data_IF_941592051842
#
_entry.id   IF_941592051842
#
_cell.length_a   1.000
_cell.length_b   1.000
_cell.length_c   1.000
_cell.angle_alpha   90.00
_cell.angle_beta   90.00
_cell.angle_gamma   90.00
#
_symmetry.space_group_name_H-M   'P 1'
#
loop_
_entity.id
_entity.type
_entity.pdbx_description
1 polymer ?
#
# COMPACT_ATOMS: atom_id res chain seq x y z
N UNK A 1 7.97 31.96 -12.72
CA UNK A 1 7.59 31.94 -13.91
C UNK A 1 6.06 31.39 -14.29
N UNK A 2 6.28 30.54 -13.49
CA UNK A 2 4.54 30.15 -13.36
C UNK A 2 3.15 30.99 -13.28
N UNK A 3 3.69 31.51 -12.04
CA UNK A 3 3.23 33.06 -11.30
C UNK A 3 2.99 34.09 -13.00
N UNK A 4 3.79 34.42 -13.40
CA UNK A 4 4.07 35.52 -14.34
C UNK A 4 2.79 34.72 -15.35
N UNK A 5 3.06 33.75 -16.06
CA UNK A 5 2.05 33.12 -17.02
C UNK A 5 0.52 33.49 -16.75
N UNK A 6 0.24 32.62 -15.57
CA UNK A 6 -0.79 33.03 -14.71
C UNK A 6 -0.91 34.44 -14.86
N UNK A 7 -0.72 35.03 -14.34
CA UNK A 7 -0.31 37.25 -14.45
C UNK A 7 -1.16 37.36 -15.39
N UNK A 8 -0.34 37.18 -16.73
CA UNK A 8 -0.05 37.48 -17.85
C UNK A 8 -1.45 37.17 -18.69
N UNK A 9 -2.03 35.44 -18.65
CA UNK A 9 -3.68 35.26 -18.46
C UNK A 9 -4.72 35.83 -18.21
N UNK A 10 -4.38 36.33 -16.72
CA UNK A 10 -5.04 37.38 -15.94
C UNK A 10 -5.11 38.74 -16.62
N UNK A 11 -4.06 39.41 -17.68
CA UNK A 11 -4.00 40.29 -18.36
C UNK A 11 -4.69 40.49 -19.13
N UNK A 12 -4.53 39.05 -20.44
CA UNK A 12 -4.94 39.28 -21.48
C UNK A 12 -6.75 38.33 -21.64
N UNK A 13 -7.12 38.52 -20.31
CA UNK A 13 -8.92 37.72 -20.22
C UNK A 13 -9.49 39.27 -19.77
N UNK A 14 -9.02 40.49 -20.10
CA UNK A 14 -9.82 41.25 -20.03
C UNK A 14 -10.42 41.73 -21.51
N UNK A 15 -10.50 41.08 -22.68
CA UNK A 15 -10.83 41.67 -23.71
C UNK A 15 -11.38 39.65 -24.30
N UNK A 16 -11.37 38.74 -23.42
CA UNK A 16 -12.40 37.87 -23.55
C UNK A 16 -14.22 37.91 -23.48
N UNK A 17 -14.75 37.86 -24.16
CA UNK A 17 -16.67 38.09 -24.25
C UNK A 17 -17.29 36.80 -22.99
N UNK A 18 -16.57 36.14 -22.39
CA UNK A 18 -16.96 35.18 -21.20
C UNK A 18 -16.43 35.95 -20.17
N UNK A 19 -17.42 35.61 -18.81
CA UNK A 19 -16.13 35.56 -17.74
C UNK A 19 -15.37 34.46 -17.45
N UNK A 20 -14.34 34.59 -17.47
CA UNK A 20 -13.10 33.40 -16.57
C UNK A 20 -13.52 33.79 -14.87
N UNK A 21 -14.83 32.85 -14.66
CA UNK A 21 -15.54 33.22 -13.37
C UNK A 21 -14.02 32.76 -12.38
N UNK A 22 -13.58 33.29 -11.90
CA UNK A 22 -12.75 33.39 -10.47
C UNK A 22 -12.34 32.13 -10.18
N UNK A 23 -10.86 32.07 -10.35
CA UNK A 23 -9.64 31.25 -9.77
C UNK A 23 -9.86 31.83 -8.30
N UNK A 24 -10.67 30.95 -7.47
CA UNK A 24 -10.81 31.42 -6.31
C UNK A 24 -9.47 31.15 -4.99
N UNK A 25 -8.78 32.25 -4.48
CA UNK A 25 -7.75 32.38 -3.69
C UNK A 25 -7.93 31.10 -2.56
N UNK A 26 -8.13 29.94 -3.43
CA UNK A 26 -7.43 28.60 -2.17
C UNK A 26 -6.42 28.45 -2.27
N UNK A 27 -5.60 28.68 -0.93
CA UNK A 27 -4.25 28.35 -0.19
C UNK A 27 -3.75 27.73 -1.54
N UNK A 28 -2.83 28.20 -2.80
CA UNK A 28 -2.07 27.42 -3.65
C UNK A 28 -1.11 27.26 -2.47
N UNK A 29 -0.51 25.48 -1.39
CA UNK A 29 0.07 25.16 -0.65
C UNK A 29 1.91 25.53 -1.53
N UNK A 30 2.30 26.16 -1.33
CA UNK A 30 3.98 26.34 -2.14
C UNK A 30 4.91 25.43 -2.12
N UNK A 31 4.93 24.26 -1.46
CA UNK A 31 5.16 23.44 -1.53
C UNK A 31 4.79 21.80 -2.37
N UNK A 32 4.02 21.88 -3.26
CA UNK A 32 3.80 20.87 -4.32
C UNK A 32 4.27 20.97 -5.48
N UNK A 33 5.17 19.66 -5.80
CA UNK A 33 5.57 19.61 -7.33
C UNK A 33 4.84 20.25 -8.56
N UNK A 34 6.04 20.91 -9.53
CA UNK A 34 5.31 21.38 -10.57
C UNK A 34 4.24 20.75 -11.29
N UNK A 35 4.40 19.36 -11.38
CA UNK A 35 3.88 18.43 -12.23
C UNK A 35 2.49 17.86 -11.28
N UNK A 36 2.11 17.94 -10.24
CA UNK A 36 1.05 17.85 -9.80
C UNK A 36 0.29 19.41 -9.68
N UNK A 37 0.82 20.46 -10.41
CA UNK A 37 0.08 21.75 -10.59
C UNK A 37 -0.68 21.59 -11.91
N UNK A 38 -0.05 20.73 -12.53
CA UNK A 38 -0.46 20.84 -13.83
C UNK A 38 -1.63 19.71 -14.42
N UNK A 39 -1.65 18.51 -13.20
CA UNK A 39 -2.76 18.12 -13.17
C UNK A 39 -3.96 18.57 -12.58
N UNK A 40 -3.60 19.22 -11.67
CA UNK A 40 -4.58 20.35 -11.30
C UNK A 40 -6.04 21.12 -12.35
N UNK A 41 -4.49 21.70 -13.13
CA UNK A 41 -5.45 22.24 -14.03
C UNK A 41 -5.93 22.13 -15.22
N UNK A 42 -5.86 20.25 -15.52
CA UNK A 42 -6.51 19.47 -16.35
C UNK A 42 -8.15 19.36 -15.96
N UNK A 43 -8.28 19.36 -14.51
CA UNK A 43 -9.67 18.90 -14.08
C UNK A 43 -10.49 20.46 -14.15
N UNK A 44 -10.24 21.14 -14.44
CA UNK A 44 -10.70 22.30 -14.47
C UNK A 44 -11.10 23.17 -16.20
N UNK A 45 -10.90 22.20 -16.74
CA UNK A 45 -11.11 22.66 -18.35
C UNK A 45 -12.03 21.98 -18.86
N UNK A 46 -13.37 22.01 -18.69
CA UNK A 46 -14.60 21.48 -19.12
C UNK A 46 -15.23 22.25 -19.91
N UNK A 47 -14.69 22.06 -21.48
CA UNK A 47 -15.69 23.34 -22.33
C UNK A 47 -15.64 22.98 -23.42
N UNK A 48 -16.05 22.29 -24.41
CA UNK A 48 -16.19 22.02 -26.19
C UNK A 48 -15.81 23.02 -26.84
N UNK A 49 -15.43 24.34 -26.55
CA UNK A 49 -14.81 25.53 -27.43
C UNK A 49 -13.89 25.85 -27.29
N UNK A 50 -12.87 25.68 -26.31
CA UNK A 50 -11.41 26.10 -26.36
C UNK A 50 -10.21 25.35 -26.37
N UNK A 51 -10.32 24.17 -27.44
CA UNK A 51 -9.49 22.87 -27.14
C UNK A 51 -8.57 22.83 -28.08
N UNK A 52 -8.22 24.12 -28.94
CA UNK A 52 -7.22 23.95 -29.95
C UNK A 52 -5.89 24.82 -28.71
N UNK A 53 -6.23 26.09 -28.51
CA UNK A 53 -5.78 27.38 -27.53
C UNK A 53 -5.27 26.50 -25.73
N UNK A 54 -6.24 25.89 -25.26
CA UNK A 54 -5.78 24.84 -24.20
C UNK A 54 -4.99 24.01 -24.59
N UNK A 55 -4.98 22.95 -25.72
CA UNK A 55 -4.44 21.86 -25.78
C UNK A 55 -2.76 22.17 -26.07
N UNK A 56 -2.84 23.78 -26.60
CA UNK A 56 -1.30 24.55 -27.11
C UNK A 56 -0.39 24.71 -25.95
N UNK A 57 -1.00 25.46 -25.15
CA UNK A 57 -0.57 25.60 -23.68
C UNK A 57 -0.29 24.85 -22.38
N UNK A 58 -1.60 24.00 -22.75
CA UNK A 58 -1.35 22.53 -21.98
C UNK A 58 0.51 21.46 -22.36
N UNK A 59 0.20 21.60 -23.69
CA UNK A 59 1.27 20.87 -24.33
C UNK A 59 2.60 21.42 -24.02
N UNK A 60 2.65 23.19 -24.13
CA UNK A 60 3.49 23.74 -23.57
C UNK A 60 4.21 23.23 -22.44
N UNK A 61 3.04 23.92 -21.25
CA UNK A 61 3.70 23.43 -20.05
C UNK A 61 3.82 21.79 -19.56
N UNK A 62 3.71 21.11 -20.70
CA UNK A 62 4.12 19.64 -20.36
C UNK A 62 5.97 19.22 -20.60
N UNK A 63 5.91 20.46 -21.86
CA UNK A 63 7.72 19.99 -22.42
C UNK A 63 8.22 21.28 -21.21
N UNK A 64 7.89 22.33 -20.70
CA UNK A 64 8.55 22.68 -19.91
C UNK A 64 8.68 22.11 -18.47
N UNK A 65 7.26 20.93 -17.92
CA UNK A 65 7.90 20.24 -17.00
C UNK A 65 8.78 18.72 -17.47
N UNK A 66 8.58 18.65 -18.89
CA UNK A 66 9.60 17.29 -19.12
C UNK A 66 11.05 17.74 -19.18
N UNK A 67 11.71 19.42 -18.95
CA UNK A 67 13.13 19.52 -18.90
C UNK A 67 13.62 19.33 -17.88
N UNK A 68 12.48 19.18 -16.81
CA UNK A 68 12.92 18.82 -15.43
C UNK A 68 13.11 17.81 -15.26
N UNK A 69 12.51 16.80 -15.19
CA UNK A 69 12.30 15.11 -15.42
C UNK A 69 13.61 14.82 -16.11
N UNK A 70 14.42 13.96 -15.37
CA UNK A 70 15.27 13.25 -15.59
C UNK A 70 15.12 11.89 -15.40
N UNK A 71 15.85 11.27 -16.74
CA UNK A 71 15.37 9.70 -16.80
C UNK A 71 16.24 9.10 -16.44
N UNK A 72 15.94 7.99 -15.19
CA UNK A 72 16.45 7.46 -14.51
C UNK A 72 17.10 5.97 -14.45
N UNK A 73 16.47 5.25 -15.13
CA UNK A 73 16.50 3.79 -15.68
C UNK A 73 15.08 3.05 -16.46
N UNK A 74 16.40 2.16 -17.05
CA UNK A 74 15.17 1.44 -17.44
C UNK A 74 14.78 -0.06 -17.17
N UNK A 75 13.47 -0.55 -17.01
CA UNK A 75 13.26 -1.72 -16.61
C UNK A 75 12.10 -2.54 -17.61
N UNK A 76 12.35 -4.00 -17.36
CA UNK A 76 10.93 -4.93 -17.89
C UNK A 76 9.77 -4.51 -17.09
N UNK A 77 9.57 -4.68 -16.12
CA UNK A 77 8.68 -4.61 -14.58
C UNK A 77 9.33 -3.56 -13.65
N UNK A 78 8.17 -2.85 -13.34
CA UNK A 78 8.33 -1.85 -12.71
C UNK A 78 7.16 -1.94 -11.30
N UNK A 79 7.47 -2.28 -9.81
CA UNK A 79 6.21 -2.98 -8.87
C UNK A 79 6.19 -1.52 -7.80
N UNK A 80 5.09 -1.07 -7.92
CA UNK A 80 5.26 0.05 -6.94
C UNK A 80 4.41 -0.48 -5.69
N UNK A 81 5.32 -0.06 -4.83
CA UNK A 81 4.83 -0.78 -3.31
C UNK A 81 5.51 -2.75 -3.45
N UNK A 82 6.49 -1.99 -1.95
CA UNK A 82 6.99 -3.21 -1.30
C UNK A 82 6.67 -3.95 -0.56
N UNK A 83 5.12 -3.80 -0.08
CA UNK A 83 4.42 -4.88 0.51
C UNK A 83 4.44 -6.07 0.52
N UNK A 84 3.35 -7.08 1.12
CA UNK A 84 3.90 -8.17 0.96
C UNK A 84 2.97 -9.13 -0.34
N UNK A 85 2.37 -8.89 -1.20
CA UNK A 85 2.14 -8.81 -3.28
C UNK A 85 3.56 -8.18 -3.69
N UNK A 86 3.64 -6.63 -3.35
CA UNK A 86 4.85 -6.10 -4.35
C UNK A 86 6.30 -6.91 -4.28
N UNK A 87 6.48 -7.50 -3.20
CA UNK A 87 8.07 -8.36 -2.63
C UNK A 87 7.54 -9.71 -3.65
N UNK A 88 6.21 -10.14 -3.73
CA UNK A 88 6.43 -11.65 -4.52
C UNK A 88 6.23 -11.09 -5.94
N UNK A 89 5.65 -10.14 -5.95
CA UNK A 89 5.57 -9.67 -7.19
C UNK A 89 7.01 -9.07 -8.36
N UNK A 90 7.63 -8.97 -7.15
CA UNK A 90 8.94 -8.09 -7.84
C UNK A 90 10.35 -9.64 -7.85
N UNK A 91 10.00 -10.31 -6.86
CA UNK A 91 11.02 -11.46 -6.89
C UNK A 91 10.57 -12.59 -7.83
N UNK A 92 9.47 -12.62 -8.25
CA UNK A 92 9.23 -13.83 -9.13
C UNK A 92 9.50 -12.71 -10.74
N UNK A 93 9.38 -11.50 -10.65
CA UNK A 93 9.41 -11.04 -12.16
C UNK A 93 11.24 -11.35 -12.55
N UNK A 94 12.09 -10.63 -11.37
CA UNK A 94 13.44 -10.60 -11.28
C UNK A 94 13.91 -12.19 -11.26
N UNK A 95 13.13 -13.03 -10.64
CA UNK A 95 13.93 -14.24 -10.73
C UNK A 95 13.46 -15.20 -12.32
N UNK A 96 12.41 -14.63 -12.72
CA UNK A 96 11.71 -15.42 -14.37
C UNK A 96 13.02 -14.55 -15.31
N UNK A 97 13.67 -13.63 -14.83
CA UNK A 97 14.62 -12.85 -15.86
C UNK A 97 14.48 -11.43 -16.14
N UNK A 98 13.53 -10.71 -16.19
CA UNK A 98 12.97 -9.59 -16.48
C UNK A 98 13.69 -8.89 -15.30
N UNK A 99 14.53 -7.16 -16.45
CA UNK A 99 14.91 -6.40 -15.24
C UNK A 99 14.11 -5.59 -14.46
N UNK A 100 13.86 -5.71 -13.29
CA UNK A 100 13.03 -5.22 -12.55
C UNK A 100 13.40 -4.33 -11.49
N UNK A 101 12.41 -3.49 -11.39
CA UNK A 101 12.55 -2.72 -10.09
C UNK A 101 11.49 -2.48 -9.13
N UNK A 102 11.45 -2.61 -7.99
CA UNK A 102 10.97 -1.89 -6.83
C UNK A 102 10.63 -0.77 -6.22
N UNK A 103 9.53 0.28 -6.14
CA UNK A 103 9.59 1.25 -5.34
C UNK A 103 8.80 1.24 -3.88
N UNK A 104 9.44 1.27 -3.31
CA UNK A 104 8.96 1.84 -2.09
C UNK A 104 9.23 3.17 -1.44
N UNK A 105 8.19 3.70 -0.53
CA UNK A 105 7.78 5.19 0.45
C UNK A 105 9.51 5.28 1.15
N UNK A 106 9.74 4.17 2.20
CA UNK A 106 10.44 3.45 2.82
C UNK A 106 11.18 2.09 2.99
N UNK A 107 12.06 2.26 2.63
CA UNK A 107 13.33 0.47 2.90
C UNK A 107 12.94 0.14 4.12
N UNK A 108 12.64 0.74 5.50
CA UNK A 108 12.11 -0.13 6.45
C UNK A 108 10.70 -0.23 6.78
N UNK A 109 9.77 -0.16 5.65
CA UNK A 109 8.96 -0.45 5.72
C UNK A 109 8.65 -2.13 4.64
N UNK A 110 9.63 -2.88 4.16
CA UNK A 110 9.04 -3.67 3.31
C UNK A 110 8.93 -4.79 3.78
N UNK A 111 7.90 -5.24 3.68
CA UNK A 111 7.05 -6.90 4.43
C UNK A 111 6.35 -6.02 5.60
N UNK A 112 6.18 -5.05 5.68
CA UNK A 112 6.02 -4.50 6.87
C UNK A 112 4.39 -5.17 7.09
N UNK A 113 3.77 -5.55 8.76
CA UNK A 113 2.80 -6.04 8.93
C UNK A 113 1.94 -4.78 9.56
N UNK A 114 0.91 -4.45 9.59
CA UNK A 114 0.50 -2.91 9.79
C UNK A 114 -0.42 -3.52 11.05
N UNK A 115 -1.41 -4.60 10.49
CA UNK A 115 -2.65 -4.68 10.91
C UNK A 115 -2.01 -6.06 12.07
N UNK A 116 -1.81 -7.33 11.92
CA UNK A 116 -1.04 -8.23 12.64
C UNK A 116 -0.18 -8.68 11.80
N UNK A 117 0.46 -9.04 12.78
CA UNK A 117 2.13 -9.48 12.59
C UNK A 117 2.10 -11.31 12.24
N UNK A 118 1.22 -11.68 11.79
CA UNK A 118 0.90 -12.99 11.76
C UNK A 118 0.44 -13.13 10.12
N UNK A 119 1.23 -14.71 9.34
CA UNK A 119 0.73 -14.79 8.07
C UNK A 119 -0.04 -16.52 8.21
N UNK A 120 -0.92 -16.62 6.99
CA UNK A 120 -1.94 -17.72 7.09
C UNK A 120 -3.08 -17.34 7.83
N UNK A 121 -3.47 -18.55 8.33
CA UNK A 121 -5.06 -18.62 8.92
C UNK A 121 -5.95 -18.98 8.07
N UNK A 122 -7.52 -19.16 8.22
CA UNK A 122 -8.67 -19.52 7.14
C UNK A 122 -8.48 -19.22 5.91
N UNK A 123 -8.45 -19.89 5.14
CA UNK A 123 -8.14 -19.91 3.48
C UNK A 123 -6.84 -19.36 3.48
N UNK A 124 -6.28 -18.49 3.57
CA UNK A 124 -5.18 -17.83 3.67
C UNK A 124 -3.66 -18.44 4.06
N UNK A 125 -3.72 -19.49 4.57
CA UNK A 125 -2.67 -20.46 4.47
C UNK A 125 -2.61 -21.05 3.84
N UNK A 126 -3.45 -21.72 3.00
CA UNK A 126 -3.33 -22.23 1.00
C UNK A 126 -3.07 -21.47 0.13
N UNK A 127 -3.04 -20.58 0.19
CA UNK A 127 -2.77 -18.97 -0.68
C UNK A 127 -1.34 -19.04 -0.32
N UNK A 128 -0.91 -19.18 1.14
CA UNK A 128 0.85 -18.84 1.55
C UNK A 128 1.52 -20.38 0.80
N UNK A 129 0.98 -21.67 0.95
CA UNK A 129 1.53 -22.33 0.13
C UNK A 129 1.39 -22.57 -1.34
N UNK A 130 0.51 -22.15 -1.68
CA UNK A 130 0.28 -22.25 -3.12
C UNK A 130 0.94 -21.26 -3.88
N UNK A 131 1.42 -20.21 -2.89
CA UNK A 131 2.72 -18.97 -3.56
C UNK A 131 4.12 -19.94 -3.31
N UNK A 132 3.91 -20.53 -2.32
CA UNK A 132 5.75 -21.46 -1.59
C UNK A 132 5.92 -22.35 -3.13
N UNK A 133 4.81 -23.29 -3.10
CA UNK A 133 4.99 -24.30 -4.17
C UNK A 133 5.39 -23.59 -5.61
N UNK A 134 4.89 -21.87 -5.64
CA UNK A 134 6.13 -21.10 -7.34
C UNK A 134 7.00 -20.64 -6.84
N UNK A 135 7.59 -20.41 -5.99
CA UNK A 135 9.11 -20.44 -5.51
C UNK A 135 8.46 -18.87 -4.94
N UNK A 136 7.61 -18.84 -3.89
CA UNK A 136 6.83 -17.47 -3.17
C UNK A 136 8.13 -17.55 -2.26
N UNK A 137 8.63 -16.11 -1.67
CA UNK A 137 9.33 -16.23 -0.61
C UNK A 137 8.66 -16.04 1.29
N UNK A 138 7.22 -15.86 0.82
CA UNK A 138 6.56 -15.68 1.85
C UNK A 138 6.76 -16.98 2.94
N UNK A 139 6.61 -17.95 2.33
CA UNK A 139 6.74 -19.45 3.22
C UNK A 139 7.69 -19.15 4.36
N UNK A 140 9.02 -19.52 3.68
CA UNK A 140 10.08 -19.04 3.98
C UNK A 140 10.41 -18.22 5.05
N UNK A 141 10.09 -16.97 4.79
CA UNK A 141 10.42 -15.41 5.93
C UNK A 141 9.31 -16.23 7.03
N UNK A 142 8.05 -16.65 6.76
CA UNK A 142 7.24 -17.10 8.53
C UNK A 142 8.44 -18.16 9.17
N UNK A 143 8.78 -18.67 8.41
CA UNK A 143 9.15 -20.09 9.18
C UNK A 143 10.68 -19.76 9.80
N UNK A 144 11.13 -18.56 9.13
CA UNK A 144 12.47 -18.03 9.74
C UNK A 144 12.09 -17.19 10.93
N UNK A 145 11.23 -16.18 10.59
CA UNK A 145 10.66 -15.39 11.92
C UNK A 145 9.50 -16.03 12.80
N UNK A 146 8.82 -16.86 12.98
CA UNK A 146 7.51 -17.15 13.70
C UNK A 146 8.17 -17.08 15.12
N UNK A 147 7.04 -16.85 15.99
CA UNK A 147 6.82 -16.83 17.35
C UNK A 147 5.75 -18.04 17.61
N UNK A 148 5.05 -17.84 17.06
CA UNK A 148 3.87 -19.10 17.38
C UNK A 148 3.24 -19.70 16.38
N UNK A 149 2.81 -21.18 15.76
CA UNK A 149 2.53 -21.54 15.17
C UNK A 149 1.25 -22.81 15.33
N UNK A 150 0.46 -22.93 14.76
CA UNK A 150 -1.03 -23.23 14.86
C UNK A 150 -1.19 -23.94 13.70
N UNK A 151 -1.88 -25.18 13.61
CA UNK A 151 -3.00 -25.53 12.50
C UNK A 151 -4.32 -25.46 13.10
N UNK A 152 -5.25 -24.35 12.25
CA UNK A 152 -6.76 -24.06 13.03
C UNK A 152 -7.54 -25.36 11.73
N UNK A 153 -8.49 -25.16 12.68
CA UNK A 153 -9.90 -26.48 11.73
C UNK A 153 -9.59 -27.62 12.34
N UNK A 154 -8.44 -27.74 13.21
CA UNK A 154 -8.06 -29.20 12.71
C UNK A 154 -9.40 -30.45 13.45
N UNK A 155 -10.17 -29.64 14.35
CA UNK A 155 -12.09 -30.53 14.77
C UNK A 155 -12.48 -30.76 13.15
N UNK A 156 -12.17 -30.07 12.45
CA UNK A 156 -13.51 -30.28 11.10
C UNK A 156 -12.96 -30.77 9.40
N UNK A 157 -11.41 -31.41 10.15
CA UNK A 157 -11.35 -32.09 8.64
C UNK A 157 -10.27 -31.33 8.06
N UNK A 158 -9.18 -32.38 7.11
CA UNK A 158 -7.98 -32.31 6.57
C UNK A 158 -8.17 -30.96 5.50
N UNK A 159 -9.50 -30.91 5.01
CA UNK A 159 -9.65 -30.08 3.75
C UNK A 159 -9.93 -28.50 4.49
N UNK A 160 -10.10 -28.15 5.26
CA UNK A 160 -9.88 -27.15 5.67
C UNK A 160 -8.77 -26.30 7.12
N UNK A 161 -7.91 -27.26 7.13
CA UNK A 161 -6.83 -27.36 8.19
C UNK A 161 -6.01 -26.15 7.21
N UNK A 162 -6.15 -24.89 8.36
CA UNK A 162 -5.13 -23.73 8.12
C UNK A 162 -4.30 -23.58 8.87
N UNK A 163 -3.22 -23.46 8.36
CA UNK A 163 -1.73 -23.05 9.35
C UNK A 163 -1.81 -21.44 9.43
N UNK A 164 -1.41 -20.89 10.84
CA UNK A 164 -1.62 -19.69 11.00
C UNK A 164 -0.14 -19.52 11.88
N UNK A 165 0.81 -18.71 11.41
CA UNK A 165 2.03 -18.62 12.67
C UNK A 165 1.90 -16.79 12.94
N UNK A 166 2.24 -16.59 13.98
CA UNK A 166 2.42 -15.38 14.46
C UNK A 166 3.72 -14.98 14.23
N UNK A 167 4.54 -13.99 14.01
CA UNK A 167 5.36 -13.52 13.38
C UNK A 167 6.35 -12.38 14.72
N UNK A 168 7.68 -12.72 14.17
CA UNK A 168 8.47 -11.21 14.69
C UNK A 168 8.03 -10.25 13.53
N UNK A 169 7.62 -9.29 13.84
CA UNK A 169 7.24 -8.70 12.49
C UNK A 169 8.59 -7.65 12.48
N UNK A 170 9.58 -7.05 13.25
CA UNK A 170 10.91 -6.65 12.67
C UNK A 170 12.06 -7.95 12.02
N UNK A 171 12.47 -8.59 12.69
CA UNK A 171 12.48 -10.10 11.88
C UNK A 171 12.24 -10.33 10.37
N UNK A 172 10.65 -10.03 10.58
CA UNK A 172 9.97 -10.76 8.70
C UNK A 172 10.25 -9.70 8.04
N UNK A 173 10.23 -7.90 8.47
CA UNK A 173 10.82 -6.96 7.56
C UNK A 173 12.38 -7.32 7.33
N UNK A 174 13.24 -7.83 8.15
CA UNK A 174 14.68 -7.50 8.03
C UNK A 174 14.43 -9.06 6.51
N UNK A 175 14.12 -10.26 7.37
CA UNK A 175 14.38 -11.20 6.05
C UNK A 175 13.71 -10.82 4.70
N UNK A 176 12.59 -10.24 4.59
CA UNK A 176 11.92 -10.16 3.48
C UNK A 176 12.65 -8.72 2.36
N UNK A 177 13.39 -7.95 3.57
CA UNK A 177 14.58 -7.02 2.75
C UNK A 177 15.42 -7.32 2.18
N UNK A 178 16.38 -8.02 3.10
CA UNK A 178 17.33 -9.10 2.48
C UNK A 178 17.32 -9.69 2.00
N UNK A 179 15.63 -10.75 1.52
CA UNK A 179 15.89 -11.18 0.79
C UNK A 179 15.46 -11.02 -1.16
N UNK A 180 15.04 -9.19 -1.10
CA UNK A 180 15.04 -8.84 -2.11
C UNK A 180 16.61 -7.75 -2.43
N UNK A 181 17.08 -7.91 -1.60
CA UNK A 181 18.38 -7.53 -1.56
C UNK A 181 19.05 -8.38 -2.65
N UNK A 182 19.14 -9.52 -2.13
CA UNK A 182 20.07 -10.72 -2.99
C UNK A 182 19.25 -11.25 -4.15
N UNK A 183 18.19 -11.01 -4.70
CA UNK A 183 17.49 -10.91 -5.69
C UNK A 183 18.07 -10.59 -6.65
N UNK A 184 18.89 -11.17 -7.84
CA UNK A 184 19.40 -10.91 -8.87
C UNK A 184 18.48 -10.14 -10.06
N UNK A 185 18.84 -8.97 -10.71
CA UNK A 185 18.31 -8.48 -11.50
C UNK A 185 16.89 -7.37 -10.78
N UNK A 186 16.91 -7.24 -9.85
CA UNK A 186 15.68 -6.40 -9.14
C UNK A 186 16.68 -5.36 -8.36
N UNK A 187 16.40 -4.26 -9.03
CA UNK A 187 16.23 -3.15 -8.42
C UNK A 187 16.05 -2.53 -6.96
N UNK A 188 15.86 -1.70 -5.98
CA UNK A 188 14.98 -1.40 -4.97
C UNK A 188 15.33 -0.02 -4.94
N UNK A 189 14.28 1.16 -4.85
CA UNK A 189 14.05 2.61 -4.49
C UNK A 189 13.50 2.64 -3.81
N UNK A 190 13.74 4.05 -3.03
CA UNK A 190 13.45 4.59 -2.06
C UNK A 190 12.67 5.62 -3.01
N UNK A 191 11.32 5.33 -2.91
CA UNK A 191 10.74 6.61 -3.75
C UNK A 191 9.21 6.63 -3.68
N UNK A 192 8.82 7.56 -3.54
CA UNK A 192 6.81 7.91 -4.09
C UNK A 192 6.86 7.31 -5.88
N UNK A 193 6.10 6.67 -5.95
CA UNK A 193 5.54 6.73 -7.27
C UNK A 193 4.46 7.74 -7.45
N UNK A 194 3.87 8.62 -7.99
CA UNK A 194 3.56 9.73 -7.97
C UNK A 194 2.64 9.62 -9.60
N UNK A 195 2.88 9.33 -10.60
CA UNK A 195 1.62 8.74 -11.90
C UNK A 195 2.77 7.93 -12.53
N UNK A 196 1.43 6.74 -13.56
CA UNK A 196 1.87 6.30 -14.45
C UNK A 196 1.84 6.67 -15.65
N UNK A 197 3.24 7.20 -16.85
CA UNK A 197 3.02 7.37 -17.76
C UNK A 197 2.17 6.10 -19.10
N UNK A 198 1.36 6.99 -19.62
CA UNK A 198 0.87 6.14 -20.99
C UNK A 198 1.01 6.52 -22.31
N UNK A 199 1.39 5.67 -23.37
CA UNK A 199 1.29 6.27 -24.27
C UNK A 199 0.57 5.28 -25.46
N UNK A 200 0.05 6.24 -26.21
CA UNK A 200 -1.34 5.16 -27.13
C UNK A 200 -1.76 3.89 -26.50
N UNK A 201 -2.69 4.21 -25.18
CA UNK A 201 -2.89 2.92 -25.14
C UNK A 201 -2.06 2.41 -23.78
N UNK A 202 -0.78 2.25 -23.65
CA UNK A 202 0.14 1.04 -22.90
C UNK A 202 1.27 1.91 -22.51
N UNK A 203 1.41 1.34 -21.43
CA UNK A 203 2.63 1.59 -20.20
C UNK A 203 3.94 2.33 -20.78
N UNK A 204 4.20 3.24 -20.46
CA UNK A 204 5.35 3.74 -20.88
C UNK A 204 7.09 3.88 -19.50
N UNK A 205 5.86 3.79 -18.38
CA UNK A 205 6.55 4.04 -17.31
C UNK A 205 6.43 4.53 -16.01
N UNK A 206 7.48 5.13 -15.38
CA UNK A 206 6.09 5.80 -14.07
C UNK A 206 6.99 7.25 -13.48
N UNK A 207 6.76 7.57 -12.59
CA UNK A 207 7.17 9.44 -12.46
C UNK A 207 7.23 9.10 -10.73
N UNK A 208 8.54 9.13 -10.48
CA UNK A 208 8.12 9.66 -8.83
C UNK A 208 8.43 10.87 -7.90
N UNK A 209 8.03 11.47 -7.14
CA UNK A 209 7.66 12.46 -6.30
C UNK A 209 8.91 13.78 -6.85
N UNK A 210 10.01 13.20 -6.65
CA UNK A 210 11.24 13.87 -7.30
C UNK A 210 11.60 14.01 -8.80
N UNK A 211 10.64 13.54 -9.25
CA UNK A 211 10.59 14.35 -10.97
C UNK A 211 11.76 12.98 -11.23
N UNK A 212 11.67 12.03 -10.96
CA UNK A 212 13.11 10.82 -11.71
C UNK A 212 11.69 10.26 -12.61
N UNK A 213 12.36 10.04 -14.08
CA UNK A 213 11.50 9.42 -14.70
C UNK A 213 11.99 7.90 -15.00
N UNK A 214 11.35 6.71 -14.70
CA UNK A 214 11.84 5.39 -15.02
C UNK A 214 10.88 4.74 -16.04
N UNK A 215 11.61 4.34 -17.36
CA UNK A 215 11.02 3.77 -18.06
C UNK A 215 10.74 2.33 -17.70
N UNK A 216 9.31 1.86 -18.76
CA UNK A 216 8.92 0.38 -17.74
C UNK A 216 7.96 -0.10 -18.95
N UNK A 217 7.81 -1.82 -19.77
CA UNK A 217 7.43 -2.75 -20.18
C UNK A 217 5.63 -3.07 -19.34
N UNK A 218 6.42 -3.07 -18.18
CA UNK A 218 4.89 -3.40 -17.17
C UNK A 218 4.93 -2.94 -16.09
N UNK A 219 3.68 -2.31 -15.63
CA UNK A 219 3.66 -2.21 -14.17
C UNK A 219 2.97 -2.60 -13.13
N UNK A 220 3.64 -3.44 -12.28
CA UNK A 220 2.55 -4.31 -11.22
C UNK A 220 2.43 -3.10 -10.00
N UNK A 221 1.12 -2.84 -9.66
CA UNK A 221 0.58 -1.68 -8.70
C UNK A 221 0.42 -2.90 -7.53
N UNK A 222 1.13 -2.60 -5.89
CA UNK A 222 0.59 -3.42 -4.98
C UNK A 222 0.57 -2.75 -3.44
N UNK A 223 0.29 -1.41 -4.10
CA UNK A 223 0.39 0.06 -2.74
C UNK A 223 -0.31 -0.06 -1.64
N UNK A 224 -1.33 -1.25 -1.78
CA UNK A 224 -1.51 -1.51 -0.19
C UNK A 224 -2.70 -0.17 0.19
N UNK A 225 -2.10 -0.59 1.53
CA UNK A 225 -3.46 0.57 2.32
C UNK A 225 -2.88 1.90 2.37
N UNK A 226 -1.28 2.47 1.72
CA UNK A 226 -0.63 3.86 1.31
C UNK A 226 -1.74 4.38 0.35
N UNK A 227 -2.04 3.72 -0.69
CA UNK A 227 -3.11 4.74 -1.64
C UNK A 227 -4.20 5.13 -1.14
N UNK A 228 -4.25 6.80 -1.14
CA UNK A 228 -5.02 7.57 -0.81
C UNK A 228 -5.63 7.38 1.04
N UNK A 229 -4.74 6.80 1.35
CA UNK A 229 -4.96 6.11 3.04
C UNK A 229 -5.79 7.37 3.60
N UNK A 230 -6.08 6.67 4.92
CA UNK A 230 -6.88 7.45 5.87
C UNK A 230 -6.94 6.21 7.03
N UNK A 231 -6.45 7.18 8.25
CA UNK A 231 -6.21 6.47 9.41
C UNK A 231 -7.64 7.14 10.44
N UNK A 232 -7.87 6.13 11.63
CA UNK A 232 -9.48 6.27 11.95
C UNK A 232 -8.83 5.74 13.34
N UNK A 233 -9.02 6.49 14.02
CA UNK A 233 -9.00 6.56 16.20
C UNK A 233 -9.65 7.51 16.50
N UNK A 234 -10.76 6.66 17.09
CA UNK A 234 -12.18 7.17 17.72
C UNK A 234 -12.52 8.23 16.91
N UNK A 235 -12.82 9.14 17.36
CA UNK A 235 -13.61 10.18 16.70
C UNK A 235 -12.89 11.46 15.74
N UNK A 236 -11.15 10.58 15.69
CA UNK A 236 -10.27 11.72 14.66
C UNK A 236 -9.79 10.71 13.89
N UNK A 237 -9.85 11.69 12.51
CA UNK A 237 -8.90 11.10 11.64
C UNK A 237 -8.10 11.81 10.41
N UNK A 238 -7.43 10.70 9.63
CA UNK A 238 -6.00 12.11 8.88
C UNK A 238 -5.84 11.44 7.89
N UNK A 239 -5.18 11.76 7.10
CA UNK A 239 -4.70 11.52 5.71
C UNK A 239 -3.50 10.49 6.10
N UNK A 240 -2.68 9.42 5.89
CA UNK A 240 -1.92 8.57 6.39
C UNK A 240 -1.86 6.99 6.01
N UNK A 241 -1.31 6.63 5.77
CA UNK A 241 -0.69 5.29 5.04
C UNK A 241 -0.23 4.89 6.84
N UNK A 242 -0.13 3.34 6.95
CA UNK A 242 -0.17 3.00 8.30
C UNK A 242 1.41 3.14 9.23
N UNK A 243 1.35 3.14 10.50
CA UNK A 243 2.82 3.24 10.90
C UNK A 243 3.48 4.58 10.93
N UNK A 244 2.72 5.63 10.48
CA UNK A 244 3.13 6.97 10.25
C UNK A 244 3.48 7.53 8.98
N UNK A 245 3.61 5.97 8.03
CA UNK A 245 3.81 6.61 6.67
C UNK A 245 2.68 7.64 5.86
N UNK A 246 2.88 8.49 4.59
CA UNK A 246 1.98 9.39 4.27
C UNK A 246 1.46 8.96 3.29
N UNK A 247 -0.09 9.08 2.88
CA UNK A 247 -0.84 8.59 1.61
C UNK A 247 -0.30 8.56 0.63
N UNK A 248 -0.59 8.28 -0.14
CA UNK A 248 0.17 8.27 -1.19
C UNK A 248 -1.03 8.99 -2.23
N UNK A 249 -1.13 10.00 -2.30
CA UNK A 249 -2.59 10.58 -2.93
C UNK A 249 -2.30 11.20 -4.57
N UNK A 250 -1.09 11.24 -4.78
CA UNK A 250 -0.71 11.45 -6.27
C UNK A 250 -1.05 10.51 -7.17
N UNK A 251 -0.55 9.29 -6.66
CA UNK A 251 -0.96 8.05 -7.36
C UNK A 251 -2.71 7.67 -8.07
N UNK A 252 -3.20 7.94 -6.58
CA UNK A 252 -4.81 7.88 -6.72
C UNK A 252 -5.36 8.77 -7.94
N UNK A 253 -5.06 9.87 -8.45
CA UNK A 253 -5.67 10.74 -9.45
C UNK A 253 -4.96 9.91 -10.51
N UNK A 254 -3.85 9.71 -10.41
CA UNK A 254 -2.99 9.31 -11.44
C UNK A 254 -3.92 8.29 -12.29
N UNK A 255 -3.98 7.35 -11.28
CA UNK A 255 -4.92 6.01 -11.87
C UNK A 255 -6.16 6.51 -12.12
N UNK A 256 -7.03 6.99 -11.38
CA UNK A 256 -8.14 7.20 -12.18
C UNK A 256 -8.73 8.09 -13.56
N UNK A 257 -7.17 8.67 -13.68
CA UNK A 257 -6.98 9.40 -15.52
C UNK A 257 -6.34 8.24 -16.50
N UNK A 258 -5.96 7.08 -15.85
CA UNK A 258 -5.81 6.27 -16.48
C UNK A 258 -6.64 5.45 -16.87
N UNK A 259 -8.29 5.64 -16.19
CA UNK A 259 -9.65 5.07 -16.78
C UNK A 259 -10.12 3.74 -15.57
N UNK A 260 -8.60 4.17 -14.44
CA UNK A 260 -8.76 2.58 -13.33
C UNK A 260 -10.37 2.99 -11.93
N UNK A 261 -11.31 2.01 -12.12
CA UNK A 261 -12.12 2.64 -11.43
C UNK A 261 -11.48 2.00 -10.04
N UNK A 262 -11.50 3.06 -8.77
CA UNK A 262 -11.16 3.14 -7.29
C UNK A 262 -12.29 2.98 -6.59
N UNK A 263 -12.22 1.99 -5.61
CA UNK A 263 -13.23 2.01 -4.61
C UNK A 263 -12.19 2.32 -3.04
N UNK A 264 -13.08 2.75 -2.15
CA UNK A 264 -12.49 2.51 -0.39
C UNK A 264 -13.10 1.43 -0.53
N UNK A 265 -11.61 0.84 0.49
CA UNK A 265 -11.79 -0.43 1.35
C UNK A 265 -11.62 0.03 2.45
N UNK A 266 -12.43 -0.73 3.95
CA UNK A 266 -11.77 -0.32 5.37
C UNK A 266 -10.96 -1.75 5.18
N UNK A 267 -9.93 -1.93 6.63
CA UNK A 267 -9.54 -2.65 7.09
C UNK A 267 -9.68 -2.68 9.00
N UNK A 268 -9.46 -3.28 9.45
CA UNK A 268 -9.17 -2.91 10.84
C UNK A 268 -7.79 -3.30 11.54
N UNK A 269 -7.21 -2.61 12.28
CA UNK A 269 -5.90 -3.32 12.90
C UNK A 269 -6.40 -3.28 14.61
N UNK A 270 -6.27 -4.31 15.14
CA UNK A 270 -6.47 -4.28 16.88
C UNK A 270 -5.88 -3.59 17.65
N UNK A 271 -6.32 -2.76 18.35
CA UNK A 271 -6.08 -2.39 19.50
C UNK A 271 -4.16 -2.88 20.17
N UNK A 272 -3.67 -1.80 20.29
CA UNK A 272 -2.10 -2.78 21.02
C UNK A 272 -2.22 -2.25 22.38
N UNK A 273 -1.84 -3.05 23.55
CA UNK A 273 -1.72 -2.73 24.73
C UNK A 273 -0.36 -2.95 25.26
N UNK A 274 0.17 -2.46 26.25
CA UNK A 274 1.46 -3.26 27.31
C UNK A 274 0.95 -3.97 27.67
N UNK A 275 2.26 -4.85 27.83
CA UNK A 275 2.05 -6.29 27.98
C UNK A 275 1.80 -6.37 29.68
N UNK A 276 2.59 -5.68 30.56
CA UNK A 276 2.49 -5.31 31.76
C UNK A 276 1.28 -4.73 32.18
N UNK A 277 0.00 -4.64 31.09
CA UNK A 277 -1.09 -3.93 31.90
C UNK A 277 -2.00 -5.19 31.80
N UNK A 278 -2.01 -6.71 31.33
CA UNK A 278 -2.30 -7.86 31.17
C UNK A 278 -2.12 -8.29 32.13
N UNK A 279 -3.14 -9.30 32.94
CA UNK A 279 -3.37 -9.92 34.30
C UNK A 279 -3.27 -11.34 33.61
N UNK A 280 -2.26 -12.07 33.01
CA UNK A 280 -2.05 -13.46 32.43
C UNK A 280 -3.46 -14.70 33.22
N UNK A 281 -2.70 -14.28 34.52
CA UNK A 281 -3.48 -15.09 35.63
C UNK A 281 -5.48 -15.42 35.08
N UNK A 282 -5.86 -14.51 34.66
CA UNK A 282 -7.29 -14.23 33.97
C UNK A 282 -7.21 -14.71 32.60
N UNK A 283 -6.90 -15.33 32.00
CA UNK A 283 -6.56 -15.52 30.51
C UNK A 283 -6.18 -17.15 30.29
N UNK A 284 -6.68 -17.65 29.50
CA UNK A 284 -6.48 -18.86 28.89
C UNK A 284 -5.65 -19.25 28.26
N UNK A 285 -4.01 -19.85 28.42
CA UNK A 285 -3.21 -19.86 27.82
C UNK A 285 -3.77 -20.68 26.59
N UNK A 286 -2.93 -20.18 25.41
CA UNK A 286 -3.11 -21.20 24.21
C UNK A 286 -1.60 -21.16 23.58
N UNK A 287 -0.90 -22.29 24.14
CA UNK A 287 0.50 -22.44 23.51
C UNK A 287 1.04 -22.63 21.95
N UNK A 288 0.13 -22.82 21.23
CA UNK A 288 -0.05 -23.54 19.90
C UNK A 288 0.21 -24.94 19.77
N UNK A 289 0.35 -25.38 18.85
CA UNK A 289 0.46 -26.87 18.41
C UNK A 289 2.14 -26.99 19.06
N UNK A 290 1.82 -28.83 19.43
CA UNK A 290 2.90 -29.33 20.17
C UNK A 290 4.44 -29.77 18.94
N UNK A 291 5.43 -29.38 19.65
CA UNK A 291 6.48 -29.84 18.37
C UNK A 291 6.49 -30.83 17.24
N UNK A 292 6.38 -32.04 18.12
CA UNK A 292 6.37 -33.26 16.98
C UNK A 292 4.46 -32.68 16.04
N UNK A 293 3.99 -32.10 15.95
CA UNK A 293 3.09 -31.37 14.96
C UNK A 293 2.93 -30.31 14.47
N UNK A 294 3.89 -29.72 14.89
CA UNK A 294 4.70 -28.49 14.03
C UNK A 294 4.69 -28.67 12.58
N UNK A 295 4.39 -27.55 11.45
CA UNK A 295 4.77 -28.13 10.58
C UNK A 295 5.01 -26.61 9.95
N UNK A 296 6.28 -26.58 8.75
CA UNK A 296 6.37 -25.24 8.23
C UNK A 296 5.32 -24.69 7.68
N UNK A 297 5.55 -23.52 6.50
CA UNK A 297 4.98 -23.25 5.58
C UNK A 297 5.28 -23.37 4.15
N UNK A 298 6.64 -23.75 4.58
CA UNK A 298 7.54 -23.69 3.36
C UNK A 298 7.77 -25.09 3.48
N UNK A 299 7.66 -26.07 1.94
CA UNK A 299 7.98 -27.03 1.69
C UNK A 299 9.73 -27.54 2.14
N UNK A 300 10.22 -26.22 1.41
CA UNK A 300 11.80 -26.34 1.74
C UNK A 300 12.45 -26.12 3.28
N UNK A 301 11.60 -25.71 3.90
CA UNK A 301 11.97 -25.83 5.39
C UNK A 301 12.08 -27.22 6.23
N UNK A 302 13.51 -27.34 6.28
CA UNK A 302 13.89 -28.76 6.84
C UNK A 302 13.79 -28.43 8.65
N UNK A 303 14.46 -27.40 8.76
CA UNK A 303 14.96 -27.00 10.54
C UNK A 303 13.67 -27.45 11.26
N UNK A 304 13.92 -27.94 12.70
CA UNK A 304 13.20 -28.42 13.61
C UNK A 304 12.59 -27.24 13.99
N UNK A 305 11.35 -26.77 14.77
CA UNK A 305 10.30 -25.90 14.84
C UNK A 305 9.69 -26.28 16.58
N UNK A 306 10.14 -25.12 17.16
CA UNK A 306 9.60 -24.93 18.47
C UNK A 306 8.84 -23.40 18.52
N UNK A 307 7.80 -23.67 19.60
CA UNK A 307 6.93 -22.35 19.86
C UNK A 307 7.75 -21.62 20.54
N UNK A 308 7.85 -20.19 20.31
CA UNK A 308 8.57 -19.04 21.11
C UNK A 308 8.05 -18.46 22.30
N UNK A 309 6.80 -18.27 22.07
CA UNK A 309 5.48 -17.76 22.47
C UNK A 309 4.31 -18.46 22.37
N UNK A 310 3.56 -17.85 24.00
CA UNK A 310 2.49 -18.52 23.91
C UNK A 310 1.47 -17.08 23.81
N UNK A 311 0.28 -17.66 22.79
CA UNK A 311 -0.81 -17.02 23.03
C UNK A 311 -2.03 -16.79 24.44
N UNK A 312 -2.29 -15.89 24.30
CA UNK A 312 -3.40 -16.06 25.24
C UNK A 312 -5.32 -15.45 25.18
N UNK A 313 -5.87 -15.96 25.74
CA UNK A 313 -7.57 -16.33 25.14
C UNK A 313 -8.13 -15.21 25.96
N UNK A 314 -8.93 -14.50 25.46
CA UNK A 314 -9.37 -13.32 26.60
C UNK A 314 -10.69 -13.20 25.43
N UNK A 315 -11.77 -13.36 26.61
CA UNK A 315 -13.57 -13.46 26.25
C UNK A 315 -14.16 -12.02 26.46
N UNK A 316 -14.85 -11.88 25.56
CA UNK A 316 -16.00 -10.51 26.05
C UNK A 316 -16.89 -10.79 27.16
N UNK A 317 -17.35 -10.04 27.50
CA UNK A 317 -18.65 -10.32 28.54
C UNK A 317 -19.74 -9.13 28.92
N UNK A 318 -20.29 -9.58 29.08
CA UNK A 318 -21.97 -8.49 29.30
C UNK A 318 -21.38 -6.89 29.55
N UNK A 319 -20.45 -6.40 30.22
CA UNK A 319 -20.03 -5.33 30.80
C UNK A 319 -19.07 -4.90 29.35
N UNK A 320 -18.44 -5.67 28.73
CA UNK A 320 -17.67 -5.17 27.78
C UNK A 320 -18.71 -5.23 25.92
N UNK A 321 -19.80 -5.44 26.15
CA UNK A 321 -20.79 -5.31 25.08
C UNK A 321 -21.46 -3.87 25.54
N UNK A 322 -22.20 -3.77 26.84
CA UNK A 322 -22.41 -2.54 27.41
C UNK A 322 -21.86 -1.52 26.26
N UNK A 323 -20.27 -0.99 26.67
CA UNK A 323 -19.47 -0.48 26.79
C UNK A 323 -19.41 -0.17 25.22
N UNK A 324 -19.17 -1.09 24.23
CA UNK A 324 -19.64 -1.13 23.30
C UNK A 324 -20.94 -0.62 22.86
N UNK A 325 -22.01 -0.66 22.99
CA UNK A 325 -23.41 -0.46 22.97
C UNK A 325 -23.06 1.10 22.86
N UNK A 326 -22.67 1.61 24.03
CA UNK A 326 -23.18 2.75 24.69
C UNK A 326 -22.17 4.07 23.87
N UNK A 327 -20.78 3.32 22.83
CA UNK A 327 -20.39 3.81 22.03
C UNK A 327 -20.52 3.40 20.94
N UNK A 328 -21.09 2.79 20.36
CA UNK A 328 -21.31 2.50 19.01
C UNK A 328 -21.66 3.64 18.20
N UNK A 329 -21.84 5.07 18.25
CA UNK A 329 -21.68 6.32 17.42
C UNK A 329 -20.93 6.66 17.17
N UNK A 330 -19.37 6.38 17.83
CA UNK A 330 -18.46 7.01 18.55
C UNK A 330 -17.38 6.02 17.22
N UNK A 331 -17.99 4.92 16.45
CA UNK A 331 -17.52 3.99 15.62
C UNK A 331 -17.14 4.48 14.55
N UNK A 332 -16.10 4.98 13.94
CA UNK A 332 -16.10 5.21 12.21
C UNK A 332 -16.98 4.82 11.10
N UNK A 333 -17.25 3.36 11.45
CA UNK A 333 -17.58 2.46 10.49
C UNK A 333 -19.24 2.37 11.22
N UNK A 334 -19.59 2.25 12.39
CA UNK A 334 -21.03 2.27 12.38
C UNK A 334 -21.54 3.97 12.92
N UNK A 335 -20.82 4.64 13.11
CA UNK A 335 -21.23 6.22 13.05
C UNK A 335 -21.25 6.81 11.71
N UNK A 336 -21.29 6.21 10.68
CA UNK A 336 -21.57 6.85 9.37
C UNK A 336 -19.70 7.06 8.69
N UNK A 337 -18.99 7.34 9.46
CA UNK A 337 -18.16 8.37 9.16
C UNK A 337 -16.83 7.41 8.07
N UNK A 338 -16.97 5.81 7.93
CA UNK A 338 -16.36 5.36 7.01
C UNK A 338 -17.53 4.82 6.02
N UNK A 339 -17.76 5.29 4.58
CA UNK A 339 -18.34 4.62 3.56
C UNK A 339 -17.57 3.76 2.93
N UNK A 340 -17.28 2.57 3.08
CA UNK A 340 -16.14 1.72 2.40
C UNK A 340 -16.78 0.24 2.63
N UNK A 341 -16.28 -0.95 2.11
CA UNK A 341 -16.40 -2.04 2.03
C UNK A 341 -15.56 -2.95 2.84
N UNK A 342 -15.54 -3.75 3.84
CA UNK A 342 -14.63 -4.26 4.36
C UNK A 342 -14.02 -5.72 3.49
N UNK A 343 -12.78 -5.73 3.12
CA UNK A 343 -12.60 -7.06 1.50
C UNK A 343 -12.13 -8.13 2.79
N UNK A 344 -13.51 -9.06 3.04
CA UNK A 344 -13.61 -10.03 3.11
C UNK A 344 -14.49 -11.28 2.61
#
# INVERSE_FOLDING_TARGET
>A
YALSAARQLQADSSNMPFPVTTLSREKVNSKSPQAFRIYKFKKYISAEHAQSETEGILNHLLEETRKYMNHLGDYDVIVIGAGHAGIEAAHAAATLGARTAVFTMSLDAIGNMPCNPSIGGTAKGTLVRELDALGGVMGLAADATYLQSRMLNKGKGPAVHALRVQTDRKRYHEYMKHALELTPGLAIHQAEVVSIETENGRVKGVVTQLNGEYSAKCVVIATGTNLGGKIFVGDAWYASGPDGMHAANALTDSLKAAGLPLRRFKTGTPARVHRRSIDFSKLECQPGDPDNELQPFSFMTDAPMHNKVECWIAYTNPETHRIILDNIQRSPLYGGMIEGVGPR
#
